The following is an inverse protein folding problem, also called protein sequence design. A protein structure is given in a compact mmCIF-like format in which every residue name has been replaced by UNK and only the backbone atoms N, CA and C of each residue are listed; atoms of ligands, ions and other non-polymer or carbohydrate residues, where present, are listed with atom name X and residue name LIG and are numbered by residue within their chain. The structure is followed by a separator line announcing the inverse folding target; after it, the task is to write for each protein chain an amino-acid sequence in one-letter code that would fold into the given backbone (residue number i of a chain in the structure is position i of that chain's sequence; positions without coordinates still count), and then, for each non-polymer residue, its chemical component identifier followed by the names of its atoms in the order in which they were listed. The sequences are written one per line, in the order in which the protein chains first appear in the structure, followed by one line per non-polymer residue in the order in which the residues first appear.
data_IF_407444225685
#
_entry.id   IF_407444225685
#
_cell.length_a   1.000
_cell.length_b   1.000
_cell.length_c   1.000
_cell.angle_alpha   90.00
_cell.angle_beta   90.00
_cell.angle_gamma   90.00
#
_symmetry.space_group_name_H-M   'P 1'
#
loop_
_entity.id
_entity.type
_entity.pdbx_description
1 polymer ?
#
# COMPACT_ATOMS: atom_id res chain seq x y z
N UNK A 1 3.78 -10.03 -9.04
CA UNK A 1 3.12 -9.38 -7.69
C UNK A 1 1.91 -9.78 -7.54
N UNK A 2 1.43 -9.92 -6.03
CA UNK A 2 -0.08 -10.58 -5.32
C UNK A 2 -0.47 -9.23 -5.10
N UNK A 3 -0.43 -7.95 -5.05
CA UNK A 3 -1.06 -6.96 -4.44
C UNK A 3 -2.62 -7.57 -4.52
N UNK A 4 -3.05 -7.81 -5.44
CA UNK A 4 -4.37 -8.19 -5.17
C UNK A 4 -5.26 -8.93 -4.51
N UNK A 5 -4.36 -9.79 -3.84
CA UNK A 5 -4.46 -10.38 -2.20
C UNK A 5 -5.33 -9.66 -1.09
N UNK A 6 -4.84 -8.18 -1.23
CA UNK A 6 -5.38 -7.20 -0.12
C UNK A 6 -7.29 -7.16 -0.18
N UNK A 7 -7.54 -7.10 -1.59
CA UNK A 7 -8.74 -7.40 -1.70
C UNK A 7 -9.55 -8.56 -0.94
N UNK A 8 -8.78 -9.37 -1.48
CA UNK A 8 -9.75 -10.86 -1.14
C UNK A 8 -9.60 -11.09 0.56
N UNK A 9 -8.89 -10.16 1.17
CA UNK A 9 -8.28 -10.28 2.89
C UNK A 9 -9.49 -8.81 3.41
N UNK A 10 -10.01 -7.62 2.36
CA UNK A 10 -10.84 -6.65 2.52
C UNK A 10 -12.50 -6.82 2.28
N UNK A 11 -12.17 -7.62 1.44
CA UNK A 11 -13.45 -8.31 1.69
C UNK A 11 -14.30 -9.20 2.35
N UNK A 12 -13.14 -10.11 3.32
CA UNK A 12 -13.79 -10.41 4.21
C UNK A 12 -14.11 -9.02 5.53
N UNK A 13 -14.00 -7.98 5.55
CA UNK A 13 -14.09 -7.04 6.43
C UNK A 13 -16.02 -6.86 6.50
N UNK A 14 -16.51 -7.09 7.43
CA UNK A 14 -18.26 -6.90 7.82
C UNK A 14 -18.26 -5.45 8.54
N UNK A 15 -17.30 -4.52 8.69
CA UNK A 15 -17.65 -3.25 9.60
C UNK A 15 -16.87 -1.99 8.48
N UNK A 16 -17.56 -1.21 9.25
CA UNK A 16 -17.08 0.37 8.42
C UNK A 16 -15.69 0.05 8.42
N UNK A 17 -14.62 0.73 7.81
CA UNK A 17 -12.72 0.78 7.58
C UNK A 17 -12.51 1.65 6.87
N UNK A 18 -11.11 1.73 6.89
CA UNK A 18 -10.21 2.76 6.41
C UNK A 18 -9.32 1.45 5.33
N UNK A 19 -8.98 2.24 4.46
CA UNK A 19 -7.88 1.13 3.79
C UNK A 19 -6.35 1.96 3.40
N UNK A 20 -5.47 1.60 4.23
CA UNK A 20 -4.31 2.22 3.71
C UNK A 20 -3.07 1.64 2.84
N UNK A 21 -2.62 2.13 1.78
CA UNK A 21 -2.20 1.63 0.59
C UNK A 21 -0.86 2.56 0.83
N UNK A 22 0.33 1.59 1.39
CA UNK A 22 1.81 2.38 0.81
C UNK A 22 2.38 1.39 -0.69
N UNK A 23 2.30 1.82 -1.68
CA UNK A 23 2.41 1.73 -3.03
C UNK A 23 3.24 2.72 -3.87
N UNK A 24 4.43 2.34 -4.94
CA UNK A 24 5.29 3.11 -5.76
C UNK A 24 3.51 3.33 -7.03
N UNK A 25 2.99 2.59 -6.77
CA UNK A 25 1.78 2.06 -8.23
C UNK A 25 0.37 2.74 -7.89
N UNK A 26 -0.43 2.79 -8.40
CA UNK A 26 -1.98 3.23 -8.37
C UNK A 26 -2.25 2.10 -7.87
N UNK A 27 -2.79 0.79 -8.51
CA UNK A 27 -3.37 0.04 -8.68
C UNK A 27 -4.85 0.36 -9.04
N UNK A 28 -4.88 0.82 -9.74
CA UNK A 28 -6.21 1.96 -10.07
C UNK A 28 -6.60 2.21 -11.30
N UNK A 29 -6.23 1.05 -12.31
CA UNK A 29 -6.02 1.23 -13.39
C UNK A 29 -7.14 0.49 -14.40
N UNK A 30 -7.45 0.81 -14.89
CA UNK A 30 -8.67 0.14 -16.11
C UNK A 30 -8.43 -1.48 -16.50
N UNK A 31 -9.47 -2.77 -15.79
CA UNK A 31 -9.35 -3.95 -16.05
C UNK A 31 -9.01 -4.05 -17.24
N UNK A 32 -7.79 -4.81 -17.59
CA UNK A 32 -7.62 -5.67 -18.90
C UNK A 32 -8.22 -6.69 -19.58
N UNK A 33 -8.93 -7.08 -18.73
CA UNK A 33 -10.13 -8.70 -18.58
C UNK A 33 -11.08 -8.15 -17.85
N UNK A 34 -12.14 -7.73 -18.63
CA UNK A 34 -13.30 -7.54 -17.60
C UNK A 34 -14.01 -8.92 -16.66
N UNK A 35 -14.01 -8.33 -15.31
CA UNK A 35 -14.34 -9.81 -14.55
C UNK A 35 -13.32 -10.47 -13.33
N UNK A 36 -11.82 -10.00 -13.88
CA UNK A 36 -10.78 -10.75 -13.24
C UNK A 36 -10.31 -9.00 -12.79
N UNK A 37 -9.63 -9.23 -11.53
CA UNK A 37 -8.61 -8.95 -10.62
C UNK A 37 -7.34 -8.47 -10.97
N UNK A 38 -6.84 -7.88 -11.00
CA UNK A 38 -4.96 -7.79 -11.46
C UNK A 38 -4.21 -6.69 -10.52
N UNK A 39 -3.19 -7.57 -10.21
CA UNK A 39 -2.59 -6.16 -9.37
C UNK A 39 -2.68 -5.04 -9.48
N UNK A 40 -2.84 -4.97 -11.09
CA UNK A 40 -2.76 -3.08 -11.22
C UNK A 40 -4.12 -2.52 -11.44
N UNK A 41 -5.43 -3.70 -10.74
CA UNK A 41 -6.73 -2.66 -11.00
C UNK A 41 -7.11 -2.71 -9.34
N UNK A 42 -6.76 -3.71 -8.65
CA UNK A 42 -7.57 -4.25 -7.33
C UNK A 42 -8.33 -2.87 -6.28
N UNK A 43 -7.52 -2.30 -5.95
CA UNK A 43 -7.52 -0.58 -5.03
C UNK A 43 -8.93 -0.09 -5.78
N UNK A 44 -8.89 0.54 -7.39
CA UNK A 44 -10.21 0.64 -8.11
C UNK A 44 -11.24 -0.09 -7.63
N UNK A 45 -11.39 -1.45 -7.67
CA UNK A 45 -12.15 -2.33 -7.43
C UNK A 45 -12.75 -2.23 -5.70
N UNK A 46 -11.70 -2.76 -4.67
CA UNK A 46 -11.87 -1.86 -3.42
C UNK A 46 -13.14 -0.57 -3.36
N UNK A 47 -12.72 -0.01 -4.01
CA UNK A 47 -13.83 1.30 -4.01
C UNK A 47 -14.91 1.17 -4.33
N UNK A 48 -15.38 0.87 -5.57
CA UNK A 48 -16.04 0.55 -6.41
C UNK A 48 -17.66 -0.51 -5.70
N UNK A 49 -16.70 -1.74 -4.96
CA UNK A 49 -17.82 -2.88 -4.95
C UNK A 49 -17.74 -3.26 -3.85
N UNK A 50 -16.60 -2.81 -2.35
CA UNK A 50 -16.10 -3.21 -1.21
C UNK A 50 -17.80 -2.07 -0.84
N UNK A 51 -19.00 -2.32 -0.14
CA UNK A 51 -19.92 -1.66 0.87
C UNK A 51 -19.30 -1.18 1.76
N UNK A 52 -18.30 -1.55 2.99
CA UNK A 52 -17.93 -0.96 4.09
C UNK A 52 -16.54 -0.11 3.50
N UNK A 53 -15.97 -0.05 2.97
CA UNK A 53 -14.32 0.66 3.09
C UNK A 53 -15.32 2.42 2.82
N UNK A 54 -14.78 2.97 3.81
CA UNK A 54 -15.20 4.27 4.11
C UNK A 54 -14.30 5.09 3.03
N UNK A 55 -13.03 4.79 3.10
CA UNK A 55 -11.54 5.74 2.55
C UNK A 55 -10.68 4.90 2.69
N UNK A 56 -9.92 5.09 1.06
CA UNK A 56 -8.61 4.45 0.75
C UNK A 56 -7.82 5.81 0.53
N UNK A 57 -6.61 5.61 1.60
CA UNK A 57 -5.62 6.63 1.60
C UNK A 57 -4.33 5.61 0.91
N UNK A 58 -4.07 6.44 -0.24
CA UNK A 58 -3.05 5.93 -1.17
C UNK A 58 -1.97 6.76 -1.10
N UNK A 59 -0.69 6.01 -0.41
CA UNK A 59 0.41 6.99 -0.39
C UNK A 59 1.68 6.10 -1.15
N UNK A 60 2.48 6.98 -1.54
CA UNK A 60 3.86 6.99 -2.12
C UNK A 60 3.88 7.12 -3.75
N UNK A 61 2.90 7.06 -4.72
CA UNK A 61 2.99 7.26 -6.19
C UNK A 61 2.97 8.39 -6.33
N UNK A 62 3.52 8.86 -7.64
CA UNK A 62 4.32 10.31 -8.41
C UNK A 62 3.11 10.91 -8.90
N UNK A 63 2.85 11.88 -8.84
CA UNK A 63 1.90 13.14 -9.24
C UNK A 63 1.16 12.51 -9.85
N UNK A 64 2.39 12.48 -11.21
CA UNK A 64 1.81 11.88 -13.01
C UNK A 64 0.24 10.71 -12.51
N UNK A 65 0.89 10.08 -12.24
CA UNK A 65 0.12 8.87 -11.94
C UNK A 65 -0.82 8.46 -11.11
N UNK A 66 -1.03 10.03 -9.57
CA UNK A 66 -2.10 10.01 -9.11
C UNK A 66 -3.62 10.91 -10.62
N UNK A 67 -2.60 11.88 -11.07
CA UNK A 67 -3.17 12.49 -11.87
C UNK A 67 -3.85 11.80 -12.89
N UNK A 68 -3.75 10.61 -13.32
CA UNK A 68 -3.59 9.38 -14.23
C UNK A 68 -4.97 8.87 -14.16
N UNK A 69 -5.50 9.01 -12.69
CA UNK A 69 -6.31 7.57 -11.97
C UNK A 69 -7.56 8.26 -12.56
N UNK A 70 -8.46 7.36 -13.51
CA UNK A 70 -9.74 7.92 -14.52
C UNK A 70 -10.53 7.71 -13.19
N UNK A 71 -10.37 6.94 -12.16
CA UNK A 71 -11.78 6.81 -11.16
C UNK A 71 -11.70 8.01 -10.10
N UNK A 72 -12.92 8.69 -9.69
CA UNK A 72 -13.31 9.91 -9.31
C UNK A 72 -14.40 9.14 -8.39
N UNK A 73 -13.96 9.43 -6.76
CA UNK A 73 -14.39 9.07 -5.58
C UNK A 73 -14.23 9.82 -4.45
N UNK A 74 -14.83 10.00 -3.78
CA UNK A 74 -14.84 11.11 -2.35
C UNK A 74 -14.31 10.25 -1.39
N UNK A 75 -14.11 9.18 -1.47
CA UNK A 75 -13.80 7.92 -0.66
C UNK A 75 -12.03 8.31 -1.03
N UNK A 76 -11.47 8.23 -1.87
CA UNK A 76 -9.98 8.15 -2.31
C UNK A 76 -9.23 9.77 -2.06
N UNK A 77 -8.30 9.33 -0.78
CA UNK A 77 -7.31 10.28 -0.72
C UNK A 77 -6.26 9.39 -1.17
N UNK A 78 -5.12 11.02 -1.62
CA UNK A 78 -3.67 10.40 -2.34
C UNK A 78 -2.63 11.18 -1.43
N UNK A 79 -1.99 10.63 -1.42
CA UNK A 79 -0.35 11.51 -1.02
C UNK A 79 0.78 11.02 -2.09
N UNK A 80 1.09 12.15 -2.46
CA UNK A 80 2.32 11.72 -3.84
C UNK A 80 3.74 11.72 -3.49
N UNK A 81 4.20 11.18 -3.60
CA UNK A 81 5.95 10.73 -3.43
C UNK A 81 6.75 12.43 -3.08
N UNK A 82 6.04 13.69 -4.02
CA UNK A 82 6.11 14.84 -4.09
C UNK A 82 6.22 15.32 -2.65
N UNK A 83 4.57 14.64 -2.54
CA UNK A 83 4.15 16.16 -1.00
C UNK A 83 4.69 15.24 0.08
N UNK A 84 4.84 14.06 -0.21
CA UNK A 84 5.73 13.24 1.31
C UNK A 84 7.61 14.01 1.52
N UNK A 85 7.82 14.05 0.61
CA UNK A 85 9.25 14.71 -0.04
C UNK A 85 9.39 15.73 0.79
N UNK A 86 8.40 16.84 0.49
CA UNK A 86 8.48 17.83 1.10
C UNK A 86 7.68 18.23 2.09
N UNK A 87 7.15 17.62 3.06
CA UNK A 87 6.33 17.01 4.28
C UNK A 87 5.15 18.01 4.40
N UNK A 88 4.32 18.24 2.33
CA UNK A 88 3.10 18.73 2.98
C UNK A 88 1.93 18.12 2.95
N UNK A 89 1.47 16.86 3.64
CA UNK A 89 0.53 16.56 4.08
C UNK A 89 -0.26 16.74 4.92
N UNK A 90 -0.27 18.10 5.65
CA UNK A 90 -0.95 18.12 6.12
C UNK A 90 -2.10 19.00 6.31
N UNK A 91 -2.21 19.51 4.48
CA UNK A 91 -3.59 20.19 4.30
C UNK A 91 -4.77 19.07 3.84
N UNK A 92 -4.50 17.49 3.63
CA UNK A 92 -5.28 16.35 3.15
C UNK A 92 -5.45 16.09 5.08
N UNK A 93 -4.63 15.94 5.80
CA UNK A 93 -5.30 15.16 6.59
C UNK A 93 -6.39 15.27 7.60
N UNK A 94 -6.71 16.29 7.55
CA UNK A 94 -7.89 16.75 8.10
C UNK A 94 -9.17 16.25 7.25
N UNK A 95 -8.77 15.54 5.82
CA UNK A 95 -9.49 14.84 5.08
C UNK A 95 -10.23 13.08 5.84
N UNK A 96 -8.96 12.60 7.08
CA UNK A 96 -8.81 11.46 6.91
C UNK A 96 -9.96 11.27 8.34
N UNK A 97 -10.92 10.10 8.14
CA UNK A 97 -11.57 9.79 8.93
C UNK A 97 -10.95 8.58 10.10
N UNK A 98 -10.26 9.42 10.79
CA UNK A 98 -10.02 8.33 12.60
C UNK A 98 -11.19 7.71 13.33
N UNK A 99 -12.39 7.89 12.89
CA UNK A 99 -13.18 6.87 13.62
C UNK A 99 -13.49 5.78 13.47
N UNK A 100 -12.74 5.32 12.46
CA UNK A 100 -13.45 3.81 11.74
C UNK A 100 -11.68 3.03 12.03
N UNK A 101 -11.77 1.89 11.59
CA UNK A 101 -10.96 0.77 12.23
C UNK A 101 -9.89 0.98 10.99
N UNK A 102 -8.58 0.67 11.06
CA UNK A 102 -8.18 0.66 9.60
C UNK A 102 -7.51 -0.69 9.20
N UNK A 103 -7.44 -0.88 8.18
CA UNK A 103 -6.87 -1.86 7.12
C UNK A 103 -5.48 -1.45 6.84
N UNK A 104 -4.29 -2.06 6.80
CA UNK A 104 -3.12 -1.48 5.52
C UNK A 104 -2.55 -2.31 5.14
N UNK A 105 -2.22 -2.19 3.89
CA UNK A 105 -1.13 -2.61 2.49
C UNK A 105 0.04 -1.82 3.00
N UNK A 106 0.97 -2.99 2.24
CA UNK A 106 1.90 -2.23 1.77
C UNK A 106 3.03 -3.23 1.04
N UNK A 107 2.96 -2.59 -0.21
CA UNK A 107 3.66 -2.69 -1.67
C UNK A 107 4.96 -2.55 -1.02
N UNK A 108 6.26 -3.14 -1.04
CA UNK A 108 7.81 -2.94 -0.90
C UNK A 108 8.38 -2.47 -1.94
N UNK A 109 7.66 -2.07 -3.21
CA UNK A 109 8.20 -1.16 -4.25
C UNK A 109 8.08 0.12 -4.12
N UNK A 110 7.30 0.60 -2.96
CA UNK A 110 7.26 2.47 -2.46
C UNK A 110 8.75 2.38 -2.50
N UNK A 111 9.36 1.61 -0.94
CA UNK A 111 11.03 2.24 -1.02
C UNK A 111 11.61 2.42 -1.91
N UNK A 112 12.76 2.74 -1.37
CA UNK A 112 14.45 2.74 -2.27
C UNK A 112 14.93 1.86 -2.11
N UNK A 113 15.62 1.48 -3.65
CA UNK A 113 15.73 0.20 -3.99
C UNK A 113 16.79 -0.47 -3.23
N UNK A 114 17.84 0.85 -2.58
CA UNK A 114 18.99 0.38 -1.42
C UNK A 114 18.19 -0.20 -0.32
N UNK A 115 16.81 -0.24 0.19
CA UNK A 115 16.21 -0.85 1.29
C UNK A 115 15.77 -1.87 0.81
N UNK A 116 14.62 -1.77 -0.08
CA UNK A 116 13.89 -3.46 -0.94
C UNK A 116 14.08 -3.27 -2.13
N UNK A 117 14.67 -4.68 -2.43
CA UNK A 117 15.23 -4.69 -4.03
C UNK A 117 13.63 -5.63 -4.84
N UNK A 118 12.76 -5.36 -5.47
CA UNK A 118 11.54 -5.54 -6.39
C UNK A 118 11.27 -6.08 -7.45
N UNK A 119 10.65 -6.64 -8.45
CA UNK A 119 10.79 -6.88 -9.63
C UNK A 119 9.77 -5.96 -9.89
N UNK A 120 9.30 -4.48 -9.31
CA UNK A 120 8.61 -3.75 -10.16
C UNK A 120 9.51 -2.45 -10.27
N UNK A 121 9.30 -1.31 -11.16
CA UNK A 121 9.59 0.05 -10.64
C UNK A 121 9.22 0.31 -9.31
N UNK A 122 10.67 1.22 -8.63
CA UNK A 122 10.15 1.55 -7.13
C UNK A 122 10.17 3.11 -6.88
N UNK A 123 9.58 3.08 -5.80
CA UNK A 123 9.68 4.68 -5.80
C UNK A 123 11.07 4.88 -4.35
N UNK A 124 10.88 6.03 -3.90
CA UNK A 124 11.88 6.62 -3.40
C UNK A 124 11.43 6.46 -1.62
N UNK A 125 10.44 6.13 -1.00
CA UNK A 125 10.83 6.35 0.43
C UNK A 125 11.76 5.82 1.62
N UNK A 126 11.86 6.21 1.93
CA UNK A 126 12.39 5.92 3.13
C UNK A 126 12.35 4.90 4.08
N UNK A 127 12.97 4.11 4.31
CA UNK A 127 11.76 2.99 5.23
C UNK A 127 11.28 4.02 6.87
N UNK A 128 12.74 4.82 7.32
CA UNK A 128 12.22 5.54 8.49
C UNK A 128 10.50 6.58 8.58
N UNK A 129 11.07 6.85 7.22
CA UNK A 129 9.42 6.90 6.61
C UNK A 129 8.27 6.66 6.60
N UNK A 130 8.27 5.37 5.92
CA UNK A 130 7.64 4.33 6.65
C UNK A 130 7.00 4.04 7.71
N UNK A 131 8.26 3.73 8.49
CA UNK A 131 8.04 3.00 10.02
C UNK A 131 7.15 4.76 11.07
N UNK A 132 7.41 5.79 10.41
CA UNK A 132 7.40 6.98 11.11
C UNK A 132 5.41 6.85 10.88
N UNK A 133 5.12 6.70 9.93
CA UNK A 133 3.57 6.71 9.26
C UNK A 133 2.82 5.92 9.97
N UNK A 134 3.26 4.43 9.88
CA UNK A 134 3.15 3.44 10.41
C UNK A 134 2.62 3.51 11.65
N UNK A 135 3.80 4.16 12.43
CA UNK A 135 3.71 4.23 14.07
C UNK A 135 2.56 5.46 14.58
N UNK A 136 2.17 5.99 13.29
CA UNK A 136 1.27 7.01 14.25
C UNK A 136 -0.28 5.84 13.79
N UNK A 137 -0.46 5.56 12.71
CA UNK A 137 -1.39 4.50 12.50
C UNK A 137 -1.45 4.06 13.94
N UNK A 138 -0.82 2.73 13.77
CA UNK A 138 -0.84 1.67 15.00
C UNK A 138 -1.40 2.53 16.05
N UNK A 139 -0.68 3.83 16.28
CA UNK A 139 -0.82 4.31 18.12
C UNK A 139 -2.58 4.89 17.87
N UNK A 140 -3.00 5.81 16.62
CA UNK A 140 -4.43 5.97 16.98
C UNK A 140 -5.48 5.18 16.25
N UNK A 141 -5.02 4.24 15.94
CA UNK A 141 -6.56 3.78 15.12
C UNK A 141 -6.29 2.16 15.43
N UNK A 142 -7.33 1.33 15.42
CA UNK A 142 -7.46 0.17 15.81
C UNK A 142 -7.31 -0.57 14.63
N UNK A 143 -6.62 -1.28 14.54
CA UNK A 143 -5.51 -2.20 13.17
C UNK A 143 -6.48 -3.17 12.67
N UNK A 144 -7.32 -3.81 12.02
CA UNK A 144 -7.45 -4.90 11.45
C UNK A 144 -6.85 -5.90 10.93
N UNK A 145 -5.99 -5.69 10.19
CA UNK A 145 -4.97 -6.27 9.59
C UNK A 145 -3.78 -5.97 8.90
N UNK A 146 -2.95 -6.07 8.73
CA UNK A 146 -1.40 -5.56 7.88
C UNK A 146 -1.39 -7.09 7.36
N UNK A 147 -1.12 -6.53 5.60
CA UNK A 147 -0.39 -7.18 4.42
C UNK A 147 0.71 -6.62 3.81
N UNK A 148 1.64 -7.45 3.36
CA UNK A 148 3.04 -6.82 3.10
C UNK A 148 3.04 -7.85 1.44
N UNK A 149 3.64 -7.26 0.24
CA UNK A 149 4.04 -7.54 -1.04
C UNK A 149 4.83 -6.94 -1.82
N UNK A 150 5.37 -7.27 -2.45
CA UNK A 150 7.05 -6.62 -3.79
C UNK A 150 7.70 -7.46 -3.45
N UNK A 151 7.43 -9.08 -3.31
CA UNK A 151 8.91 -10.21 -3.04
C UNK A 151 9.40 -10.11 -4.27
N UNK A 152 10.55 -10.01 -4.54
CA UNK A 152 11.66 -10.55 -5.64
C UNK A 152 10.59 -12.00 -6.10
N UNK A 153 11.15 -12.07 -7.13
CA UNK A 153 11.17 -13.63 -8.07
C UNK A 153 12.19 -14.41 -7.63
N UNK A 154 11.66 -15.50 -6.73
CA UNK A 154 12.22 -16.78 -6.28
C UNK A 154 12.21 -17.48 -7.78
N UNK A 155 12.00 -17.66 -8.56
CA UNK A 155 12.27 -18.75 -9.50
C UNK A 155 14.06 -18.87 -10.24
N UNK A 156 14.96 -18.67 -9.25
CA UNK A 156 16.43 -18.66 -9.31
C UNK A 156 16.85 -19.68 -8.29
N UNK A 157 18.14 -20.52 -8.68
CA UNK A 157 18.65 -21.36 -8.04
C UNK A 157 18.96 -20.82 -6.60
N UNK A 158 18.99 -22.18 -5.97
CA UNK A 158 18.95 -22.38 -4.41
C UNK A 158 19.97 -21.39 -4.06
N UNK A 159 21.22 -20.78 -4.15
CA UNK A 159 22.06 -19.36 -3.44
C UNK A 159 21.61 -18.31 -3.91
N UNK A 160 20.90 -18.11 -4.94
CA UNK A 160 20.21 -16.74 -5.03
C UNK A 160 19.02 -16.77 -4.27
N UNK A 161 18.49 -17.81 -4.47
CA UNK A 161 17.09 -17.72 -3.31
C UNK A 161 17.44 -17.49 -1.81
N UNK A 162 18.53 -17.26 -1.29
CA UNK A 162 19.14 -17.31 -0.22
C UNK A 162 19.40 -15.75 0.08
N UNK A 163 19.76 -14.96 -0.58
CA UNK A 163 20.52 -13.94 -1.15
C UNK A 163 18.84 -13.15 -0.86
N UNK A 164 17.61 -12.95 -2.03
CA UNK A 164 16.70 -12.76 -1.96
C UNK A 164 16.13 -13.31 -0.67
N UNK A 165 15.36 -14.04 0.19
CA UNK A 165 15.30 -13.87 1.30
C UNK A 165 15.79 -13.24 2.08
N UNK A 166 17.49 -12.78 2.28
CA UNK A 166 17.86 -12.13 3.00
C UNK A 166 17.69 -10.17 3.00
N UNK A 167 17.37 -10.28 1.49
CA UNK A 167 16.56 -8.95 0.97
C UNK A 167 14.94 -8.69 1.39
N UNK A 168 14.63 -9.71 1.32
CA UNK A 168 12.86 -9.72 1.45
C UNK A 168 12.70 -9.69 3.27
N UNK A 169 13.58 -10.14 4.27
CA UNK A 169 13.67 -10.37 5.44
C UNK A 169 14.07 -9.58 5.88
N UNK A 170 15.08 -8.31 5.66
CA UNK A 170 15.28 -6.88 6.48
C UNK A 170 13.94 -6.17 6.78
N UNK A 171 13.26 -6.41 5.32
CA UNK A 171 11.65 -5.44 5.58
C UNK A 171 10.83 -5.95 6.32
N UNK A 172 10.62 -7.46 6.89
CA UNK A 172 9.63 -8.18 7.28
C UNK A 172 10.00 -8.09 9.16
N UNK A 173 11.30 -8.00 9.31
CA UNK A 173 12.10 -7.60 10.57
C UNK A 173 11.12 -6.34 11.05
N UNK A 174 11.54 -5.74 10.50
CA UNK A 174 10.94 -4.05 11.24
C UNK A 174 9.87 -3.73 10.91
N UNK A 175 8.84 -4.57 10.42
CA UNK A 175 7.43 -4.54 10.46
C UNK A 175 6.59 -5.37 11.97
N UNK A 176 7.49 -6.41 11.95
CA UNK A 176 7.09 -7.19 13.26
C UNK A 176 7.28 -6.60 14.75
N UNK A 177 8.35 -6.00 14.68
CA UNK A 177 8.50 -5.37 15.76
C UNK A 177 7.96 -4.08 16.03
N UNK A 178 7.00 -3.71 15.22
CA UNK A 178 6.04 -2.36 15.37
C UNK A 178 4.89 -2.68 16.05
N UNK A 179 4.40 -3.86 15.92
CA UNK A 179 3.40 -4.48 16.43
C UNK A 179 3.58 -5.48 17.95
N UNK A 180 4.34 -5.02 18.40
CA UNK A 180 4.20 -5.45 19.72
C UNK A 180 3.97 -3.92 20.70
#
# INVERSE_FOLDING_TARGET
NYHYVTKIMTDRIKEPFSLVVFDHHTDMQKPMIEGLTSCGDWAGKVIKDNPYICQLILVGPEKKDINAIGLRSNKLITYSAQEIRAEAMESKTNQIDLSVPVYISIDKDVLDESISETNWSQGHMKLGTLEHMLGIIIRNQKVLGIDICGECDTNMPLPEYMEDEEKNGDCLLYTSDAAD
#
